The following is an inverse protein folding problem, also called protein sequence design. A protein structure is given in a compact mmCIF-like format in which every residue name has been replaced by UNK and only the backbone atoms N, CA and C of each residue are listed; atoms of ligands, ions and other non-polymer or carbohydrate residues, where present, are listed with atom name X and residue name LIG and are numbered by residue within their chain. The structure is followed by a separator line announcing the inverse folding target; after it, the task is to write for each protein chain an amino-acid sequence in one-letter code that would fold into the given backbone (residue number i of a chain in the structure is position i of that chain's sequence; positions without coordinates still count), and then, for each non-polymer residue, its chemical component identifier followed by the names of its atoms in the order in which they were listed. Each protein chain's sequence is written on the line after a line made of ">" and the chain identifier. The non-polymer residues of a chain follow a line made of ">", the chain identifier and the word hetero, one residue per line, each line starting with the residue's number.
data_IF_369805230825
#
_entry.id   IF_369805230825
#
_cell.length_a   1.000
_cell.length_b   1.000
_cell.length_c   1.000
_cell.angle_alpha   90.00
_cell.angle_beta   90.00
_cell.angle_gamma   90.00
#
_symmetry.space_group_name_H-M   'P 1'
#
loop_
_entity.id
_entity.type
_entity.pdbx_description
1 polymer ?
#
# COMPACT_ATOMS: atom_id res chain seq x y z
N UNK A 1 9.20 -36.88 1.97
CA UNK A 1 7.80 -36.27 0.66
C UNK A 1 8.79 -35.15 -0.47
N UNK A 2 8.63 -35.02 -1.41
CA UNK A 2 8.95 -34.80 -2.64
C UNK A 2 8.00 -33.23 -2.24
N UNK A 3 8.95 -32.14 -1.70
CA UNK A 3 8.04 -30.75 -1.46
C UNK A 3 8.54 -30.08 -3.08
N UNK A 4 7.66 -30.35 -4.31
CA UNK A 4 7.95 -29.77 -4.93
C UNK A 4 7.71 -28.34 -4.82
N UNK A 5 8.51 -27.09 -5.63
CA UNK A 5 7.92 -25.76 -5.71
C UNK A 5 6.89 -25.55 -5.30
N UNK A 6 5.87 -26.71 -6.50
CA UNK A 6 4.47 -26.56 -6.71
C UNK A 6 3.81 -26.90 -6.19
N UNK A 7 4.40 -27.73 -4.66
CA UNK A 7 2.80 -27.95 -3.87
C UNK A 7 2.55 -26.42 -2.67
N UNK A 8 3.42 -25.64 -3.03
CA UNK A 8 2.59 -24.44 -2.20
C UNK A 8 1.64 -23.89 -3.05
N UNK A 9 1.34 -24.27 -4.00
CA UNK A 9 -0.52 -24.19 -4.67
C UNK A 9 -1.37 -25.11 -4.48
N UNK A 10 -0.78 -26.14 -3.42
CA UNK A 10 -2.05 -26.99 -3.30
C UNK A 10 -2.19 -26.93 -1.19
N UNK A 11 -1.75 -25.79 -1.05
CA UNK A 11 -2.10 -25.85 0.37
C UNK A 11 -3.47 -25.10 0.32
N UNK A 12 -4.34 -25.08 1.42
CA UNK A 12 -5.76 -24.57 1.14
C UNK A 12 -5.37 -22.89 1.45
N UNK A 13 -6.90 -22.08 1.12
CA UNK A 13 -6.21 -20.87 1.87
C UNK A 13 -6.86 -20.59 3.07
N UNK A 14 -6.30 -19.57 3.92
CA UNK A 14 -6.66 -19.61 5.09
C UNK A 14 -8.18 -19.28 5.39
N UNK A 15 -8.84 -18.48 4.17
CA UNK A 15 -10.42 -18.35 4.39
C UNK A 15 -10.68 -18.89 2.94
N UNK A 16 -11.57 -19.71 2.58
CA UNK A 16 -12.38 -20.38 1.66
C UNK A 16 -12.77 -19.34 1.08
N UNK A 17 -13.52 -18.12 1.21
CA UNK A 17 -14.00 -17.02 0.44
C UNK A 17 -13.39 -16.74 -0.67
N UNK A 18 -12.08 -16.22 -0.10
CA UNK A 18 -11.13 -16.23 -0.77
C UNK A 18 -11.22 -17.00 -2.41
N UNK A 19 -11.19 -17.94 -2.32
CA UNK A 19 -10.92 -18.92 -3.67
C UNK A 19 -11.98 -18.18 -4.77
N UNK A 20 -13.23 -17.62 -4.60
CA UNK A 20 -14.41 -17.29 -5.27
C UNK A 20 -14.22 -15.51 -5.33
N UNK A 21 -13.37 -14.83 -5.40
CA UNK A 21 -12.86 -13.80 -4.94
C UNK A 21 -11.88 -13.70 -6.18
N UNK A 22 -12.25 -12.25 -7.05
CA UNK A 22 -11.13 -11.88 -8.50
C UNK A 22 -10.37 -11.42 -8.18
N UNK A 23 -8.93 -12.25 -8.40
CA UNK A 23 -7.66 -11.58 -8.47
C UNK A 23 -6.78 -12.32 -7.21
N UNK A 24 -7.90 -12.95 -6.51
CA UNK A 24 -7.12 -13.50 -5.13
C UNK A 24 -7.71 -15.26 -4.94
N UNK A 25 -8.36 -15.40 -6.04
CA UNK A 25 -8.47 -16.78 -6.46
C UNK A 25 -7.35 -17.82 -6.62
N UNK A 26 -6.20 -16.96 -6.86
CA UNK A 26 -5.22 -17.87 -7.94
C UNK A 26 -3.84 -16.88 -7.61
N UNK A 27 -3.19 -17.17 -7.43
CA UNK A 27 -1.70 -16.16 -7.16
C UNK A 27 -1.03 -16.30 -8.72
N UNK A 28 -1.69 -16.64 -9.97
CA UNK A 28 -1.29 -16.27 -11.66
C UNK A 28 -1.72 -14.63 -12.00
N UNK A 29 -2.80 -14.31 -11.41
CA UNK A 29 -3.26 -12.94 -11.78
C UNK A 29 -2.62 -11.82 -11.41
N UNK A 30 -1.88 -12.06 -9.76
CA UNK A 30 -1.11 -10.97 -9.09
C UNK A 30 0.12 -10.92 -9.48
N UNK A 31 0.78 -12.17 -9.63
CA UNK A 31 1.98 -12.53 -10.75
C UNK A 31 2.43 -11.97 -11.98
N UNK A 32 1.33 -12.01 -12.86
CA UNK A 32 0.95 -11.46 -14.12
C UNK A 32 0.96 -10.29 -14.14
N UNK A 33 0.23 -9.21 -13.09
CA UNK A 33 -0.78 -8.22 -12.84
C UNK A 33 0.98 -7.07 -12.68
N UNK A 34 1.77 -7.80 -11.56
CA UNK A 34 2.94 -7.22 -11.13
C UNK A 34 3.98 -7.16 -12.16
N UNK A 35 4.38 -8.49 -12.88
CA UNK A 35 4.97 -8.34 -14.05
C UNK A 35 4.92 -7.74 -15.27
N UNK A 36 3.83 -7.76 -15.63
CA UNK A 36 3.41 -6.70 -16.62
C UNK A 36 3.39 -5.03 -16.55
N UNK A 37 3.23 -4.66 -15.24
CA UNK A 37 3.45 -3.59 -14.35
C UNK A 37 5.29 -3.33 -14.51
N UNK A 38 5.90 -4.29 -14.14
CA UNK A 38 7.59 -4.21 -14.12
C UNK A 38 7.70 -4.02 -15.27
N UNK A 39 7.86 -4.87 -16.59
CA UNK A 39 7.93 -4.35 -18.00
C UNK A 39 8.01 -3.45 -18.49
N UNK A 40 6.37 -3.07 -17.70
CA UNK A 40 6.06 -1.68 -18.55
C UNK A 40 6.71 -0.46 -17.84
N UNK A 41 7.36 -0.55 -16.84
CA UNK A 41 7.15 0.48 -16.31
C UNK A 41 8.98 0.67 -16.67
N UNK A 42 9.93 -0.12 -16.91
CA UNK A 42 11.20 -0.57 -16.76
C UNK A 42 12.02 -0.75 -18.43
N UNK A 43 10.78 -1.36 -19.41
CA UNK A 43 11.15 -1.48 -21.01
C UNK A 43 9.97 -1.01 -21.55
N UNK A 44 9.04 -1.89 -21.74
CA UNK A 44 8.10 -1.58 -23.11
C UNK A 44 6.98 0.06 -22.78
N UNK A 45 6.93 0.49 -21.73
CA UNK A 45 6.30 1.76 -21.26
C UNK A 45 7.26 2.97 -22.11
N UNK A 46 8.62 2.24 -21.59
CA UNK A 46 9.51 3.42 -21.94
C UNK A 46 10.21 3.57 -23.46
N UNK A 47 9.92 2.66 -24.02
CA UNK A 47 9.91 2.11 -25.21
C UNK A 47 8.90 2.94 -26.40
N UNK A 48 7.57 2.23 -26.03
CA UNK A 48 6.45 3.18 -26.14
C UNK A 48 6.37 4.60 -26.72
N UNK A 49 7.05 5.36 -25.38
CA UNK A 49 7.33 6.89 -24.92
C UNK A 49 8.06 7.85 -25.80
N UNK A 50 9.21 6.77 -26.37
CA UNK A 50 10.92 7.56 -27.17
C UNK A 50 10.67 8.46 -28.08
N UNK A 51 9.73 7.69 -29.24
CA UNK A 51 9.37 9.12 -29.85
C UNK A 51 7.87 9.67 -29.88
N UNK A 52 7.24 9.32 -28.62
CA UNK A 52 5.80 10.41 -28.44
C UNK A 52 6.38 11.61 -27.39
N UNK A 53 5.45 12.58 -27.65
CA UNK A 53 5.59 13.96 -26.57
C UNK A 53 4.64 13.40 -25.58
N UNK A 54 5.34 13.70 -24.15
CA UNK A 54 4.15 13.31 -22.99
C UNK A 54 3.20 14.05 -23.05
N UNK A 55 2.23 13.24 -22.42
CA UNK A 55 0.68 12.51 -22.76
C UNK A 55 0.01 14.04 -21.55
N UNK A 56 -0.74 14.75 -22.22
CA UNK A 56 -1.64 15.88 -21.11
C UNK A 56 -2.61 15.00 -20.44
N UNK A 57 -2.58 14.27 -19.53
CA UNK A 57 -2.87 13.33 -18.46
C UNK A 57 -3.55 14.09 -17.39
N UNK A 58 -3.91 15.65 -17.79
CA UNK A 58 -3.91 16.18 -16.85
C UNK A 58 -5.51 16.01 -16.05
N UNK A 59 -6.56 15.77 -16.65
CA UNK A 59 -8.12 15.65 -16.54
C UNK A 59 -7.93 14.34 -16.27
N UNK A 60 -7.34 13.42 -16.50
CA UNK A 60 -7.41 11.47 -16.17
C UNK A 60 -6.47 12.07 -14.68
N UNK A 61 -5.62 12.45 -14.53
CA UNK A 61 -4.74 12.88 -12.93
C UNK A 61 -5.70 13.17 -11.89
N UNK A 62 -6.63 14.24 -12.54
CA UNK A 62 -7.43 14.79 -11.44
C UNK A 62 -8.53 14.07 -11.02
N UNK A 63 -9.08 13.57 -12.12
CA UNK A 63 -10.36 12.14 -11.63
C UNK A 63 -9.89 10.68 -10.93
N UNK A 64 -8.62 10.68 -11.23
CA UNK A 64 -7.91 9.69 -10.47
C UNK A 64 -7.35 9.52 -9.32
N UNK A 65 -7.06 10.98 -8.81
CA UNK A 65 -6.53 11.65 -7.47
C UNK A 65 -7.69 12.17 -6.82
N UNK A 66 -8.80 12.58 -7.20
CA UNK A 66 -10.25 12.89 -6.54
C UNK A 66 -11.44 11.11 -6.01
N UNK A 67 -11.10 10.45 -7.05
CA UNK A 67 -11.16 8.81 -6.62
C UNK A 67 -10.94 8.39 -5.57
N UNK A 68 -9.03 8.68 -5.85
CA UNK A 68 -8.34 7.98 -5.18
C UNK A 68 -9.13 8.49 -3.40
N UNK A 69 -8.49 9.59 -3.21
CA UNK A 69 -8.97 10.56 -2.05
C UNK A 69 -10.52 9.89 -1.37
N UNK A 70 -11.36 9.97 -2.19
CA UNK A 70 -12.25 9.07 -1.77
C UNK A 70 -12.51 8.10 -1.23
N UNK A 71 -12.23 7.10 -1.67
CA UNK A 71 -11.64 5.76 -2.01
C UNK A 71 -11.33 5.64 -0.61
N UNK A 72 -9.69 5.84 -0.53
CA UNK A 72 -8.79 5.83 0.80
C UNK A 72 -9.84 6.54 2.05
N UNK A 73 -10.25 7.79 1.82
CA UNK A 73 -11.21 8.33 3.47
C UNK A 73 -12.06 7.29 3.34
N UNK A 74 -13.06 6.77 2.82
CA UNK A 74 -13.97 5.19 2.90
C UNK A 74 -13.27 4.56 3.79
N UNK A 75 -12.74 3.97 3.24
CA UNK A 75 -11.42 2.59 3.74
C UNK A 75 -11.56 3.37 5.08
N UNK A 76 -10.49 4.54 5.39
CA UNK A 76 -10.47 5.14 6.61
C UNK A 76 -11.19 4.76 8.03
N UNK A 77 -12.25 5.39 7.28
CA UNK A 77 -13.39 5.71 8.30
C UNK A 77 -14.27 4.39 8.52
N UNK A 78 -14.19 3.63 7.19
CA UNK A 78 -14.46 1.97 7.59
C UNK A 78 -13.48 1.43 8.89
N UNK A 79 -12.16 1.36 8.64
CA UNK A 79 -11.49 0.63 9.74
C UNK A 79 -11.27 1.76 10.61
N UNK A 80 -11.85 2.59 11.14
CA UNK A 80 -11.69 3.58 12.36
C UNK A 80 -13.02 3.30 13.25
N UNK A 81 -14.25 3.02 12.61
CA UNK A 81 -15.55 2.80 12.99
C UNK A 81 -15.07 0.85 13.10
N UNK A 82 -14.82 0.13 12.68
CA UNK A 82 -14.39 -1.45 13.19
C UNK A 82 -13.85 -1.37 14.16
N UNK A 83 -12.36 -0.42 14.71
CA UNK A 83 -11.14 -0.48 15.29
C UNK A 83 -11.47 0.02 17.02
N UNK A 84 -12.56 1.15 16.20
CA UNK A 84 -12.26 2.19 17.88
C UNK A 84 -14.07 2.52 18.17
N UNK A 85 -14.74 1.85 17.66
CA UNK A 85 -16.55 2.52 17.71
C UNK A 85 -17.39 0.52 17.75
N UNK A 86 -16.90 -0.47 16.79
CA UNK A 86 -17.67 -1.61 17.36
C UNK A 86 -16.30 -2.41 17.79
N UNK A 87 -17.53 -3.05 19.18
CA UNK A 87 -15.83 -3.57 19.88
C UNK A 87 -16.01 -5.36 19.43
N UNK A 88 -15.59 -4.59 18.10
CA UNK A 88 -14.64 -6.33 17.47
C UNK A 88 -13.85 -6.92 17.70
N UNK A 89 -12.67 -5.85 17.77
CA UNK A 89 -11.47 -6.19 18.08
C UNK A 89 -10.95 -5.67 19.44
N UNK A 90 -10.12 -6.43 19.85
CA UNK A 90 -8.68 -6.26 21.01
C UNK A 90 -7.93 -5.34 20.51
N UNK A 91 -7.60 -4.62 20.64
CA UNK A 91 -6.89 -3.43 20.46
C UNK A 91 -5.26 -3.95 20.71
N UNK A 92 -5.27 -4.32 22.34
CA UNK A 92 -4.28 -4.98 22.51
C UNK A 92 -3.81 -6.46 21.44
N UNK A 93 -4.58 -6.97 21.33
CA UNK A 93 -4.15 -8.15 20.24
C UNK A 93 -5.61 -8.11 18.82
N UNK A 94 -5.05 -7.79 17.48
CA UNK A 94 -6.14 -7.51 16.75
C UNK A 94 -6.12 -8.99 15.97
N UNK A 95 -6.51 -10.00 16.59
CA UNK A 95 -6.26 -11.25 15.63
C UNK A 95 -7.63 -11.47 14.76
N UNK A 96 -7.37 -12.19 13.33
CA UNK A 96 -8.10 -12.30 12.43
C UNK A 96 -10.18 -12.60 13.17
N UNK A 97 -11.06 -12.09 12.47
CA UNK A 97 -12.08 -12.94 12.81
C UNK A 97 -12.24 -14.22 12.72
N UNK A 98 -12.67 -14.98 13.39
CA UNK A 98 -13.26 -16.48 13.22
C UNK A 98 -14.05 -16.72 11.96
N UNK A 99 -14.39 -17.75 11.04
CA UNK A 99 -15.06 -17.16 9.78
C UNK A 99 -16.47 -18.09 9.93
N UNK A 100 -16.82 -17.72 11.15
CA UNK A 100 -18.66 -17.66 11.80
C UNK A 100 -18.67 -16.73 12.24
N UNK A 101 -17.94 -15.50 12.77
CA UNK A 101 -18.33 -14.08 13.27
C UNK A 101 -18.90 -13.59 12.13
N UNK A 102 -20.02 -12.91 13.02
CA UNK A 102 -21.51 -12.22 12.53
C UNK A 102 -20.55 -10.96 11.46
N UNK A 103 -19.53 -10.44 11.66
CA UNK A 103 -18.43 -9.18 11.16
C UNK A 103 -17.66 -9.95 10.24
N UNK A 104 -17.01 -11.06 10.17
CA UNK A 104 -16.48 -11.61 9.14
C UNK A 104 -16.29 -10.98 7.43
N UNK A 105 -18.26 -11.20 7.30
CA UNK A 105 -18.06 -10.96 5.67
C UNK A 105 -17.77 -8.89 5.70
N UNK A 106 -18.14 -8.32 6.48
CA UNK A 106 -17.77 -7.07 6.65
C UNK A 106 -15.75 -6.91 6.22
N UNK A 107 -14.90 -7.59 7.53
CA UNK A 107 -13.77 -7.61 6.76
C UNK A 107 -13.28 -7.96 5.83
N UNK A 108 -13.70 -9.04 5.27
CA UNK A 108 -13.47 -9.51 3.93
C UNK A 108 -13.19 -8.63 3.18
N UNK A 109 -14.97 -8.12 2.68
CA UNK A 109 -15.21 -6.78 2.19
C UNK A 109 -14.31 -5.54 1.99
N UNK A 110 -13.60 -5.41 2.79
CA UNK A 110 -13.06 -4.47 3.38
C UNK A 110 -11.55 -4.19 3.20
N UNK A 111 -10.98 -5.50 3.68
CA UNK A 111 -9.80 -6.29 3.21
C UNK A 111 -9.66 -6.00 1.77
N UNK A 112 -10.57 -6.91 0.93
CA UNK A 112 -10.58 -6.89 -0.62
C UNK A 112 -10.79 -5.46 -1.01
N UNK A 113 -11.63 -4.76 -0.47
CA UNK A 113 -11.11 -3.06 -1.17
C UNK A 113 -9.96 -2.61 -0.75
N UNK A 114 -9.78 -2.79 0.09
CA UNK A 114 -7.96 -2.18 0.22
C UNK A 114 -6.89 -2.66 -0.82
N UNK A 115 -7.27 -3.75 -0.86
CA UNK A 115 -6.50 -4.71 -1.68
C UNK A 115 -6.49 -4.46 -3.25
N UNK A 116 -7.94 -4.07 -4.04
CA UNK A 116 -7.78 -3.45 -4.83
C UNK A 116 -7.41 -1.95 -5.04
N UNK A 117 -7.68 -1.12 -3.81
CA UNK A 117 -6.68 0.07 -3.73
C UNK A 117 -5.44 0.00 -3.87
N UNK A 118 -4.40 -0.98 -3.61
CA UNK A 118 -3.06 -1.42 -3.90
C UNK A 118 -2.89 -1.62 -4.94
N UNK A 119 -3.64 -3.05 -5.89
CA UNK A 119 -3.79 -2.55 -6.91
C UNK A 119 -4.10 -1.01 -8.28
N UNK A 120 -4.47 -0.60 -8.02
CA UNK A 120 -5.25 0.86 -8.55
C UNK A 120 -3.62 1.91 -8.13
N UNK A 121 -3.38 1.61 -6.77
CA UNK A 121 -2.03 2.31 -6.98
C UNK A 121 -0.98 2.29 -7.95
N UNK A 122 -0.90 1.66 -8.69
CA UNK A 122 0.20 0.96 -9.84
C UNK A 122 0.30 2.04 -11.45
N UNK A 123 -1.25 2.52 -11.27
CA UNK A 123 -1.38 3.52 -12.13
C UNK A 123 -0.69 4.96 -12.09
N UNK A 124 -0.59 5.29 -10.84
CA UNK A 124 0.52 6.34 -10.79
C UNK A 124 1.64 6.24 -11.33
N UNK A 125 2.37 4.99 -11.37
CA UNK A 125 3.99 4.91 -12.19
C UNK A 125 3.67 4.75 -13.65
N UNK A 126 2.11 4.40 -14.34
CA UNK A 126 1.72 4.62 -15.68
C UNK A 126 1.71 5.82 -16.11
N UNK A 127 0.93 6.81 -14.98
CA UNK A 127 1.02 7.97 -15.56
C UNK A 127 2.20 8.66 -15.56
N UNK A 128 3.30 8.27 -14.77
CA UNK A 128 5.14 8.97 -14.46
C UNK A 128 5.45 8.45 -15.76
N UNK A 129 5.34 7.19 -16.85
CA UNK A 129 5.90 6.36 -17.77
C UNK A 129 5.11 7.95 -18.48
N UNK A 130 3.95 7.90 -19.23
CA UNK A 130 2.98 8.30 -20.21
C UNK A 130 3.49 9.85 -20.18
N UNK A 131 3.82 10.44 -19.26
CA UNK A 131 4.17 12.19 -18.93
C UNK A 131 5.31 12.16 -19.26
N UNK A 132 6.36 11.10 -18.93
CA UNK A 132 7.82 11.05 -19.70
C UNK A 132 8.77 11.66 -18.02
N UNK A 133 8.00 11.61 -17.06
CA UNK A 133 8.22 12.12 -15.63
C UNK A 133 8.93 10.82 -14.75
N UNK A 134 10.35 10.41 -15.44
CA UNK A 134 10.98 9.18 -15.06
C UNK A 134 11.77 9.37 -13.79
N UNK A 135 12.03 11.11 -13.29
CA UNK A 135 12.41 11.35 -12.30
C UNK A 135 11.90 10.42 -10.84
N UNK A 136 10.15 10.42 -10.97
CA UNK A 136 9.23 10.58 -9.97
C UNK A 136 9.36 8.84 -10.11
N UNK A 137 9.74 7.61 -10.96
CA UNK A 137 10.05 6.19 -10.78
C UNK A 137 11.25 5.99 -9.94
N UNK A 138 11.45 5.81 -8.80
CA UNK A 138 12.12 5.55 -7.98
C UNK A 138 12.05 3.98 -7.50
N UNK A 139 13.24 3.52 -7.24
CA UNK A 139 13.57 2.53 -6.50
C UNK A 139 12.46 2.21 -5.32
N UNK A 140 12.26 3.51 -4.23
CA UNK A 140 11.65 3.23 -2.84
C UNK A 140 9.85 3.16 -4.11
N UNK A 141 9.72 3.79 -4.69
CA UNK A 141 8.27 4.31 -5.04
C UNK A 141 8.20 2.29 -5.74
N UNK A 142 8.73 1.82 -7.08
CA UNK A 142 8.74 0.50 -7.60
C UNK A 142 8.78 -0.49 -6.66
N UNK A 143 9.30 -0.14 -5.51
CA UNK A 143 9.36 -1.37 -4.66
C UNK A 143 8.33 -1.49 -3.80
N UNK A 144 7.77 -0.07 -3.38
CA UNK A 144 6.69 -0.24 -2.53
C UNK A 144 5.44 -0.60 -3.13
N UNK A 145 5.07 -0.02 -4.37
CA UNK A 145 3.91 -0.64 -4.93
C UNK A 145 3.47 -2.11 -5.32
N UNK A 146 4.96 -2.30 -5.87
CA UNK A 146 4.79 -4.02 -6.17
C UNK A 146 4.97 -4.96 -4.66
N UNK A 147 5.58 -4.73 -3.67
CA UNK A 147 5.77 -5.37 -2.75
C UNK A 147 4.02 -5.18 -1.78
N UNK A 148 3.83 -4.23 -1.74
CA UNK A 148 2.23 -3.53 -0.72
C UNK A 148 0.93 -4.87 -2.04
N UNK A 149 1.06 -5.09 -3.19
CA UNK A 149 -0.31 -5.75 -3.82
C UNK A 149 0.60 -7.58 -3.51
N UNK A 150 1.81 -7.73 -4.01
CA UNK A 150 2.69 -8.99 -4.23
C UNK A 150 2.34 -9.55 -2.54
N UNK A 151 3.10 -9.38 -1.61
CA UNK A 151 2.80 -9.49 -0.03
C UNK A 151 1.42 -9.58 0.15
N UNK A 152 0.57 -8.73 0.14
CA UNK A 152 -0.59 -8.81 0.43
C UNK A 152 -1.46 -9.76 0.12
N UNK A 153 -1.07 -10.27 -1.33
CA UNK A 153 -1.77 -11.73 -1.69
C UNK A 153 -1.41 -12.56 -1.10
N UNK A 154 -0.03 -13.04 -1.04
CA UNK A 154 0.50 -13.63 -0.54
C UNK A 154 -0.38 -13.96 1.57
N UNK A 155 -0.11 -13.03 2.01
CA UNK A 155 -0.75 -12.58 3.79
C UNK A 155 -2.31 -12.66 3.60
N UNK A 156 -3.02 -12.94 2.57
CA UNK A 156 -4.20 -12.80 2.89
C UNK A 156 -4.69 -14.67 2.44
N UNK A 157 -3.84 -15.27 1.25
CA UNK A 157 -3.38 -16.69 1.33
C UNK A 157 -3.49 -17.62 2.02
N UNK A 158 -2.65 -17.34 2.91
CA UNK A 158 -1.98 -17.90 4.01
C UNK A 158 -2.33 -17.75 5.73
N UNK A 159 -2.64 -16.28 5.70
CA UNK A 159 -3.43 -15.85 6.94
C UNK A 159 -4.37 -15.43 7.30
N UNK A 160 -5.54 -15.47 6.08
CA UNK A 160 -6.64 -15.20 6.14
C UNK A 160 -6.69 -13.20 5.87
N UNK A 161 -7.63 -12.60 6.43
CA UNK A 161 -8.42 -11.37 6.13
C UNK A 161 -8.07 -10.43 7.33
N UNK A 162 -7.56 -9.57 7.41
CA UNK A 162 -7.74 -8.78 8.74
C UNK A 162 -6.73 -8.94 9.64
N UNK A 163 -7.13 -9.22 11.30
CA UNK A 163 -6.10 -9.15 12.45
C UNK A 163 -5.43 -7.51 11.99
N UNK A 164 -3.55 -7.72 12.60
CA UNK A 164 -3.40 -6.78 13.20
C UNK A 164 -2.69 -5.88 11.90
N UNK A 165 -3.13 -6.15 10.33
CA UNK A 165 -2.94 -5.65 9.37
C UNK A 165 -4.19 -4.76 9.17
N UNK A 166 -4.97 -4.59 10.00
CA UNK A 166 -5.87 -3.87 10.08
C UNK A 166 -5.80 -2.30 10.53
N UNK A 167 -4.50 -2.43 11.27
CA UNK A 167 -3.81 -1.05 11.77
C UNK A 167 -3.01 -0.79 10.43
N UNK A 168 -2.74 -1.15 9.62
CA UNK A 168 -1.80 -1.28 8.67
C UNK A 168 -3.16 -0.38 7.29
N UNK A 169 -4.10 -0.83 8.01
CA UNK A 169 -5.02 0.09 6.59
C UNK A 169 -5.93 0.69 7.00
N UNK A 170 -5.80 1.38 7.93
CA UNK A 170 -6.34 2.06 8.50
C UNK A 170 -5.22 3.59 8.77
N UNK A 171 -3.73 3.17 9.06
CA UNK A 171 -2.64 4.39 8.87
C UNK A 171 -2.75 4.61 7.30
N UNK A 172 -2.33 3.47 6.71
CA UNK A 172 -2.12 4.09 5.09
C UNK A 172 -3.44 4.11 4.22
N UNK A 173 -4.15 3.71 4.78
CA UNK A 173 -5.68 4.68 4.08
C UNK A 173 -5.99 6.82 4.46
N UNK A 174 -5.47 6.88 5.53
CA UNK A 174 -5.70 7.76 6.04
C UNK A 174 -4.31 8.78 5.23
N UNK A 175 -3.28 8.26 5.62
CA UNK A 175 -1.93 8.92 4.38
C UNK A 175 -2.02 9.19 3.43
N UNK A 176 -2.89 8.21 2.22
CA UNK A 176 -2.75 8.29 1.22
C UNK A 176 -4.17 9.16 1.11
N UNK A 177 -5.21 9.41 2.01
CA UNK A 177 -6.21 10.22 1.81
C UNK A 177 -5.57 11.82 1.30
N UNK A 178 -4.09 11.83 2.34
CA UNK A 178 -3.51 13.31 2.56
C UNK A 178 -2.85 13.21 1.37
N UNK A 179 -2.43 12.29 0.62
CA UNK A 179 -1.36 12.21 -0.20
C UNK A 179 -1.82 12.63 -1.48
N UNK A 180 -2.93 11.82 -1.70
CA UNK A 180 -3.82 12.03 -2.94
C UNK A 180 -4.70 13.49 -2.97
N UNK A 181 -5.05 13.91 -1.91
CA UNK A 181 -5.68 15.16 -1.81
C UNK A 181 -4.37 16.12 -2.39
N UNK A 182 -3.12 16.42 -1.65
CA UNK A 182 -2.08 16.82 -2.34
C UNK A 182 -1.27 16.67 -3.73
N UNK A 183 -1.74 15.46 -4.55
CA UNK A 183 -1.68 15.11 -6.13
C UNK A 183 -2.94 15.77 -6.81
N UNK A 184 -4.19 15.98 -6.20
CA UNK A 184 -5.18 16.51 -6.67
C UNK A 184 -4.98 18.19 -6.68
N UNK A 185 -4.90 18.29 -5.75
CA UNK A 185 -4.45 19.62 -5.91
C UNK A 185 -3.30 20.55 -6.77
N UNK A 186 -2.16 19.68 -6.53
CA UNK A 186 -1.04 19.61 -7.81
C UNK A 186 -1.28 19.41 -9.05
N UNK A 187 -2.22 18.99 -9.78
CA UNK A 187 -2.75 18.69 -11.17
C UNK A 187 -3.50 20.02 -11.43
N UNK A 188 -4.48 20.82 -10.24
CA UNK A 188 -5.25 21.71 -10.61
C UNK A 188 -4.59 22.43 -10.92
N UNK A 189 -3.15 23.22 -11.03
CA UNK A 189 -3.00 23.99 -11.69
C UNK A 189 -0.94 23.66 -11.63
N UNK A 190 -0.39 24.74 -12.48
CA UNK A 190 1.15 24.78 -11.93
C UNK A 190 1.81 25.49 -11.20
N UNK A 191 0.74 26.60 -11.11
CA UNK A 191 1.27 27.61 -9.69
C UNK A 191 0.96 27.08 -8.98
N UNK A 192 0.25 26.39 -8.52
CA UNK A 192 -0.52 26.14 -6.96
C UNK A 192 0.88 24.54 -6.46
N UNK A 193 1.66 24.34 -7.75
CA UNK A 193 2.92 23.44 -7.24
C UNK A 193 3.90 23.95 -6.09
N UNK A 194 3.99 25.15 -6.76
CA UNK A 194 4.77 25.66 -5.83
C UNK A 194 4.86 26.36 -4.07
N UNK A 195 3.38 26.63 -4.41
CA UNK A 195 2.06 26.82 -3.20
C UNK A 195 2.65 26.24 -2.19
N UNK A 196 2.34 24.79 -2.46
CA UNK A 196 2.18 23.79 -1.56
C UNK A 196 3.59 23.44 -0.39
N UNK A 197 3.69 24.32 0.41
CA UNK A 197 4.89 24.64 1.59
C UNK A 197 4.66 23.29 2.54
N UNK A 198 3.52 22.58 2.57
CA UNK A 198 3.31 21.01 3.25
C UNK A 198 3.51 20.29 2.64
N UNK A 199 4.17 19.92 1.80
CA UNK A 199 4.65 18.63 1.09
C UNK A 199 5.62 18.15 2.11
N UNK A 200 6.75 18.73 2.34
CA UNK A 200 7.28 17.95 3.43
C UNK A 200 6.78 17.13 4.75
N UNK A 201 5.68 17.63 5.12
CA UNK A 201 4.91 17.27 5.90
C UNK A 201 4.26 15.85 5.42
N UNK A 202 3.66 16.03 4.98
CA UNK A 202 2.98 14.66 4.02
C UNK A 202 4.48 12.89 4.55
N UNK A 203 5.46 13.71 3.76
CA UNK A 203 6.75 13.02 3.99
C UNK A 203 6.97 12.07 5.63
N UNK A 204 7.11 13.29 6.32
CA UNK A 204 7.17 13.15 7.90
C UNK A 204 5.92 12.09 8.34
N UNK A 205 4.73 12.02 7.60
CA UNK A 205 2.86 11.49 8.37
C UNK A 205 3.60 10.08 7.69
N UNK A 206 4.20 9.88 6.36
CA UNK A 206 4.49 8.67 5.97
C UNK A 206 5.40 8.19 6.97
N UNK A 207 6.76 8.32 7.32
CA UNK A 207 7.56 8.36 8.13
C UNK A 207 6.80 7.57 9.39
N UNK A 208 6.14 8.74 10.19
CA UNK A 208 5.62 7.97 11.24
C UNK A 208 4.50 6.65 11.58
N UNK A 209 3.66 7.15 10.23
CA UNK A 209 3.67 5.84 9.79
C UNK A 209 3.87 4.29 10.02
N UNK A 210 5.05 4.31 9.39
CA UNK A 210 6.25 3.46 9.28
C UNK A 210 6.71 2.95 10.74
N UNK A 211 6.64 4.01 11.80
CA UNK A 211 7.14 3.71 13.42
C UNK A 211 6.23 3.54 13.56
N UNK A 212 4.90 3.64 13.58
CA UNK A 212 3.62 2.64 14.29
C UNK A 212 3.57 1.48 14.29
N UNK A 213 3.81 0.92 12.75
CA UNK A 213 3.64 -0.11 12.14
C UNK A 213 5.00 -1.11 13.15
N UNK A 214 6.05 -0.63 13.01
CA UNK A 214 7.47 -1.03 13.67
C UNK A 214 6.52 -1.24 15.12
N UNK A 215 6.47 -0.04 15.79
CA UNK A 215 6.25 -0.36 17.53
C UNK A 215 4.92 -1.56 17.74
N UNK A 216 4.07 -1.18 16.63
CA UNK A 216 2.60 -2.43 17.11
C UNK A 216 3.15 -3.79 16.56
N UNK A 217 3.98 -3.68 15.93
CA UNK A 217 4.64 -5.58 16.31
C UNK A 217 5.40 -5.88 16.78
N UNK A 218 6.66 -4.32 17.45
CA UNK A 218 7.42 -4.94 18.41
C UNK A 218 6.91 -5.23 20.01
N UNK A 219 5.91 -4.28 19.90
CA UNK A 219 4.79 -4.44 21.33
C UNK A 219 4.18 -6.22 21.38
N UNK A 220 3.06 -6.21 20.11
CA UNK A 220 2.88 -7.60 20.24
C UNK A 220 3.77 -8.95 20.61
N UNK A 221 4.83 -8.86 19.85
CA UNK A 221 5.61 -9.56 20.17
C UNK A 221 6.60 -9.85 21.29
N UNK A 222 6.37 -8.39 22.09
CA UNK A 222 6.96 -8.14 23.64
C UNK A 222 6.35 -8.43 25.00
N UNK A 223 5.06 -8.17 24.52
CA UNK A 223 4.42 -8.17 26.06
C UNK A 223 2.90 -8.68 25.85
N UNK A 224 2.49 -9.28 24.57
CA UNK A 224 1.46 -10.01 24.07
C UNK A 224 1.19 -11.10 23.72
N UNK A 225 2.52 -12.63 24.38
CA UNK A 225 2.46 -13.84 23.92
C UNK A 225 1.68 -14.75 23.62
N UNK A 226 0.34 -14.29 24.36
CA UNK A 226 -0.85 -15.12 24.33
C UNK A 226 -1.64 -14.80 22.90
N UNK A 227 -1.00 -13.65 22.19
CA UNK A 227 -1.80 -13.30 20.64
C UNK A 227 -2.11 -14.52 19.82
N UNK A 228 -2.67 -14.84 19.22
CA UNK A 228 -3.10 -16.01 17.85
C UNK A 228 -2.65 -15.20 16.90
N UNK A 229 -2.15 -14.20 16.35
CA UNK A 229 -2.01 -13.65 15.23
C UNK A 229 -0.26 -14.26 14.49
N UNK A 230 -0.32 -14.38 13.20
CA UNK A 230 0.77 -15.45 12.97
C UNK A 230 2.11 -14.44 13.96
N UNK A 231 2.92 -15.36 14.23
CA UNK A 231 4.11 -14.89 14.71
C UNK A 231 5.02 -13.87 13.68
N UNK A 232 4.87 -15.03 12.78
CA UNK A 232 5.77 -14.89 11.46
C UNK A 232 5.33 -13.38 10.39
N UNK A 233 4.30 -13.02 10.54
CA UNK A 233 3.65 -11.78 10.03
C UNK A 233 3.94 -10.40 10.59
N UNK A 234 4.43 -10.89 12.15
CA UNK A 234 4.95 -9.86 12.88
C UNK A 234 6.36 -9.17 12.37
N UNK A 235 7.48 -10.47 12.11
CA UNK A 235 8.54 -10.20 11.98
C UNK A 235 8.80 -9.43 10.32
N UNK A 236 7.79 -10.21 9.63
CA UNK A 236 7.50 -9.52 8.17
C UNK A 236 7.31 -7.71 8.03
N UNK A 237 6.36 -7.49 9.24
CA UNK A 237 5.52 -6.13 9.36
C UNK A 237 6.69 -5.52 9.85
N UNK A 238 7.78 -6.11 10.81
CA UNK A 238 8.73 -5.29 11.59
C UNK A 238 9.92 -5.02 10.39
N UNK A 239 10.18 -6.06 9.44
CA UNK A 239 11.45 -5.85 8.35
C UNK A 239 11.26 -5.14 7.47
N UNK A 240 9.96 -4.97 7.08
CA UNK A 240 9.01 -4.23 5.98
C UNK A 240 9.39 -2.67 6.63
N UNK A 241 8.14 -2.94 7.59
CA UNK A 241 8.69 -1.33 8.31
C UNK A 241 10.30 -0.71 8.14
N UNK A 242 10.63 -1.41 8.89
CA UNK A 242 12.37 -0.95 8.80
C UNK A 242 12.92 -0.20 7.55
N UNK A 243 12.76 -1.38 6.57
CA UNK A 243 12.81 -1.13 4.92
C UNK A 243 12.66 -0.06 4.64
N UNK A 244 11.01 0.43 4.96
CA UNK A 244 10.38 1.65 4.43
C UNK A 244 11.05 2.70 4.98
N UNK A 245 10.66 2.98 6.58
CA UNK A 245 11.69 3.68 7.32
C UNK A 245 12.79 4.67 6.90
N UNK A 246 13.59 3.18 6.54
CA UNK A 246 15.37 3.70 5.97
C UNK A 246 14.98 4.47 4.76
N UNK A 247 14.37 4.28 3.58
CA UNK A 247 13.85 4.63 2.45
C UNK A 247 13.38 5.78 2.23
N UNK A 248 12.34 5.89 3.15
CA UNK A 248 11.88 7.35 3.44
C UNK A 248 12.59 8.47 3.90
N UNK A 249 13.74 7.73 5.05
CA UNK A 249 14.24 8.69 5.88
C UNK A 249 15.34 9.48 4.61
N UNK A 250 16.03 8.80 4.06
CA UNK A 250 16.86 8.62 2.74
C UNK A 250 16.79 10.05 2.04
N UNK A 251 14.84 9.36 1.36
CA UNK A 251 14.18 10.59 0.65
C UNK A 251 14.04 11.52 0.83
N UNK A 252 13.69 11.76 2.63
CA UNK A 252 13.47 13.04 3.21
C UNK A 252 14.68 13.95 3.18
N UNK A 253 15.89 13.01 3.61
CA UNK A 253 17.35 13.98 3.45
C UNK A 253 17.86 14.12 2.52
N UNK A 254 17.71 13.63 1.06
CA UNK A 254 18.14 13.84 -0.37
C UNK A 254 17.77 15.12 -0.76
N UNK A 255 15.71 15.11 -0.33
CA UNK A 255 15.11 16.35 -0.51
C UNK A 255 15.14 17.75 -0.24
N UNK A 256 15.23 17.41 1.32
CA UNK A 256 14.71 18.68 2.41
C UNK A 256 15.99 19.29 2.96
N UNK A 257 16.67 18.19 3.29
CA UNK A 257 17.81 17.97 4.37
C UNK A 257 19.83 18.26 3.53
N UNK A 258 19.60 18.00 2.21
CA UNK A 258 20.99 17.92 1.47
C UNK A 258 21.10 19.30 1.15
N UNK A 259 22.62 19.84 1.55
CA UNK A 259 23.10 20.93 1.14
C UNK A 259 23.09 21.24 -0.71
N UNK A 260 22.84 19.82 -1.21
CA UNK A 260 23.04 20.31 -2.93
C UNK A 260 21.68 21.01 -3.50
N UNK A 261 20.63 21.18 -2.46
CA UNK A 261 19.20 21.59 -2.81
C UNK A 261 19.06 22.94 -2.19
N UNK A 262 19.74 23.05 -1.27
CA UNK A 262 19.51 24.22 -0.31
C UNK A 262 20.71 25.67 -1.63
N UNK A 263 21.04 25.11 -2.87
CA UNK A 263 21.85 26.10 -3.88
C UNK A 263 21.16 26.19 -5.11
N UNK A 264 19.33 25.50 -4.97
CA UNK A 264 18.99 25.47 -6.47
C UNK A 264 17.73 26.21 -5.73
N UNK A 265 17.68 26.40 -4.83
CA UNK A 265 15.88 27.19 -4.17
C UNK A 265 16.53 28.69 -4.21
#
# INVERSE_FOLDING_TARGET
>A
MNSTVFGIFEIPPADPWIEHIPLLNSPWPITLIVLAYLLFVFKYGKIFMEHRKPYNLRNVMLTYNIFQVIYNAAIFIMCAYYLFIDPTYDLCCIDTLPLDHPRKNIERWLTYAYFLNKVLDLMDTVFFVLRKSYKQITMLHVYHHMMMVYTFYWTVRFYGVGGQYNTMALCNSFVHTVMYFYYFISAMGPGLKSSLWWKKYITRIQIVQFIIFFMQAALVLLFNPSCQFPIFMQYQQLFQATVMIVMFSQFYYNTYLSPRHQKQQ
#
